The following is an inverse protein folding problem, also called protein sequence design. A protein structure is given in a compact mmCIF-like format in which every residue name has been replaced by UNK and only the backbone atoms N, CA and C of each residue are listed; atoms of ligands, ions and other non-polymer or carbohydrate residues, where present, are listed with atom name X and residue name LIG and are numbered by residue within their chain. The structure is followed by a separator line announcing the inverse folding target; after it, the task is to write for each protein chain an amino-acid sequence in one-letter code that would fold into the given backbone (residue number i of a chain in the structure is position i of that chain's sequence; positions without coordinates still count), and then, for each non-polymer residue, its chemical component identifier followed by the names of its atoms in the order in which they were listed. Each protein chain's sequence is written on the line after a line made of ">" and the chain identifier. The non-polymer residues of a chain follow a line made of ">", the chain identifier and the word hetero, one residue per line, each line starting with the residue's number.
data_IF_585400436737
#
_entry.id   IF_585400436737
#
_cell.length_a   1.000
_cell.length_b   1.000
_cell.length_c   1.000
_cell.angle_alpha   90.00
_cell.angle_beta   90.00
_cell.angle_gamma   90.00
#
_symmetry.space_group_name_H-M   'P 1'
#
loop_
_entity.id
_entity.type
_entity.pdbx_description
1 polymer ?
#
# COMPACT_ATOMS: atom_id res chain seq x y z
N UNK A 1 -10.37 -42.99 -39.56
CA UNK A 1 -10.57 -42.54 -37.68
C UNK A 1 -9.04 -42.13 -38.10
N UNK A 2 -9.03 -40.53 -37.93
CA UNK A 2 -7.55 -39.57 -37.87
C UNK A 2 -7.47 -39.60 -36.69
N UNK A 3 -6.45 -40.20 -35.70
CA UNK A 3 -6.54 -38.90 -34.14
C UNK A 3 -5.49 -38.39 -34.29
N UNK A 4 -5.77 -36.96 -34.66
CA UNK A 4 -4.93 -35.53 -34.10
C UNK A 4 -4.20 -35.25 -32.64
N UNK A 5 -3.07 -35.76 -32.33
CA UNK A 5 -2.42 -35.45 -31.58
C UNK A 5 -2.03 -34.15 -31.43
N UNK A 6 -3.31 -33.01 -30.83
CA UNK A 6 -2.98 -31.81 -30.15
C UNK A 6 -1.83 -31.68 -28.95
N UNK A 7 -1.01 -30.88 -29.40
CA UNK A 7 0.85 -30.94 -28.90
C UNK A 7 0.24 -29.54 -28.14
N UNK A 8 -0.10 -29.54 -26.76
CA UNK A 8 0.02 -28.32 -26.18
C UNK A 8 1.35 -28.05 -25.92
N UNK A 9 1.32 -26.70 -26.39
CA UNK A 9 2.57 -25.93 -25.79
C UNK A 9 1.88 -25.48 -24.50
N UNK A 10 2.77 -26.05 -23.56
CA UNK A 10 2.84 -25.45 -22.03
C UNK A 10 3.74 -24.20 -22.29
N UNK A 11 3.43 -23.35 -22.70
CA UNK A 11 3.98 -22.06 -22.41
C UNK A 11 4.50 -21.64 -20.53
N UNK A 12 5.71 -21.76 -20.51
CA UNK A 12 5.66 -22.26 -18.87
C UNK A 12 6.17 -20.63 -18.85
N UNK A 13 5.41 -19.69 -18.35
CA UNK A 13 5.68 -18.12 -17.91
C UNK A 13 6.77 -18.92 -16.25
N UNK A 14 7.92 -18.54 -17.02
CA UNK A 14 8.33 -18.49 -15.69
C UNK A 14 8.68 -16.93 -15.30
N UNK A 15 7.25 -16.52 -14.12
CA UNK A 15 7.43 -15.63 -12.90
C UNK A 15 8.93 -15.66 -12.46
N UNK A 16 9.61 -14.51 -12.79
CA UNK A 16 10.89 -13.87 -12.53
C UNK A 16 10.48 -13.10 -11.59
N UNK A 17 10.35 -13.45 -10.15
CA UNK A 17 10.18 -12.70 -9.26
C UNK A 17 11.19 -11.52 -8.88
N UNK A 18 11.71 -11.05 -9.90
CA UNK A 18 12.23 -9.90 -9.97
C UNK A 18 12.48 -8.87 -8.75
N UNK A 19 13.26 -9.05 -7.33
CA UNK A 19 13.16 -8.68 -6.11
C UNK A 19 13.77 -7.03 -6.95
N UNK A 20 12.34 -6.51 -6.79
CA UNK A 20 12.77 -4.79 -7.03
C UNK A 20 13.76 -4.32 -6.08
N UNK A 21 14.60 -3.99 -6.41
CA UNK A 21 16.20 -3.20 -6.08
C UNK A 21 16.23 -3.10 -4.44
N UNK A 22 17.32 -3.88 -4.14
CA UNK A 22 17.64 -3.71 -2.26
C UNK A 22 18.30 -2.66 -2.07
N UNK A 23 18.80 -1.92 -3.01
CA UNK A 23 19.80 -0.41 -2.98
C UNK A 23 18.84 0.65 -3.44
N UNK A 24 18.56 1.42 -3.04
CA UNK A 24 17.63 2.84 -3.56
C UNK A 24 18.02 3.81 -3.25
N UNK A 25 18.49 4.79 -4.39
CA UNK A 25 18.81 6.01 -4.37
C UNK A 25 17.78 7.13 -4.19
N UNK A 26 18.27 8.09 -2.97
CA UNK A 26 16.93 8.93 -2.46
C UNK A 26 17.42 10.54 -1.78
N UNK A 27 16.62 11.55 -1.76
CA UNK A 27 16.84 12.75 -1.27
C UNK A 27 16.34 12.95 -0.02
N UNK A 28 17.22 13.37 1.02
CA UNK A 28 16.67 13.81 2.10
C UNK A 28 15.95 15.05 2.20
N UNK A 29 14.83 15.08 3.01
CA UNK A 29 13.14 15.69 2.69
C UNK A 29 13.49 16.93 3.84
N UNK A 30 13.77 16.45 4.90
CA UNK A 30 13.94 17.14 6.64
C UNK A 30 14.45 18.12 6.23
N UNK A 31 13.39 18.98 6.51
CA UNK A 31 14.03 20.63 6.71
C UNK A 31 15.21 20.67 7.47
N UNK A 32 15.34 20.32 8.92
CA UNK A 32 16.06 19.62 10.08
C UNK A 32 17.54 18.92 9.76
N UNK A 33 17.73 18.66 8.22
CA UNK A 33 18.16 17.40 7.90
C UNK A 33 17.55 15.93 8.41
N UNK A 34 18.74 15.04 7.95
CA UNK A 34 18.70 14.02 8.47
C UNK A 34 19.38 13.34 9.39
N UNK A 35 19.54 12.68 10.59
CA UNK A 35 20.33 11.95 11.65
C UNK A 35 20.87 10.92 11.11
N UNK A 36 21.82 10.60 10.61
CA UNK A 36 22.52 9.25 10.24
C UNK A 36 23.33 8.83 11.73
N UNK A 37 22.52 7.44 11.65
CA UNK A 37 23.12 6.62 13.06
C UNK A 37 24.00 5.89 12.84
N UNK A 38 24.75 4.82 13.90
CA UNK A 38 25.12 3.69 13.57
C UNK A 38 24.65 2.66 14.89
N UNK A 39 24.28 1.38 14.72
CA UNK A 39 24.40 0.22 15.54
C UNK A 39 25.20 0.21 16.73
N UNK A 40 24.94 -0.29 17.99
CA UNK A 40 25.57 0.17 19.19
C UNK A 40 24.95 -0.99 19.82
N UNK A 41 25.93 -1.55 20.46
CA UNK A 41 25.30 -2.46 21.76
C UNK A 41 25.05 -2.58 22.59
N UNK A 42 23.97 -2.52 23.66
CA UNK A 42 23.57 -2.30 25.01
C UNK A 42 23.45 -3.30 25.76
N UNK A 43 24.14 -3.47 26.85
CA UNK A 43 23.69 -4.73 27.92
C UNK A 43 22.56 -3.98 29.27
N UNK A 44 21.61 -4.86 28.99
CA UNK A 44 20.83 -4.35 30.21
C UNK A 44 21.51 -5.01 31.21
N UNK A 45 21.19 -4.09 32.28
CA UNK A 45 22.08 -4.10 33.53
C UNK A 45 20.93 -5.04 34.41
N UNK A 46 20.03 -5.47 34.52
CA UNK A 46 19.23 -6.13 35.37
C UNK A 46 19.00 -7.48 34.97
N UNK A 47 18.32 -7.52 33.25
CA UNK A 47 18.26 -8.87 32.69
C UNK A 47 19.86 -9.56 32.43
N UNK A 48 20.75 -8.86 32.29
CA UNK A 48 21.85 -9.27 31.75
C UNK A 48 21.34 -9.26 29.84
N UNK A 49 20.56 -9.20 28.88
CA UNK A 49 19.91 -9.60 27.91
C UNK A 49 21.00 -8.06 27.08
N UNK A 50 21.03 -8.53 26.05
CA UNK A 50 22.35 -8.03 24.94
C UNK A 50 20.87 -7.35 24.15
N UNK A 51 21.39 -6.09 23.78
CA UNK A 51 20.25 -5.69 22.76
C UNK A 51 21.27 -4.70 21.87
N UNK A 52 20.43 -4.05 20.68
CA UNK A 52 21.56 -2.92 20.43
C UNK A 52 20.65 -1.25 19.97
N UNK A 53 21.10 -0.83 20.19
CA UNK A 53 20.19 0.44 19.94
C UNK A 53 21.42 1.53 18.73
N UNK A 54 20.43 2.46 18.26
CA UNK A 54 20.42 3.46 17.22
C UNK A 54 21.35 4.90 17.95
N UNK A 55 22.54 5.03 18.02
CA UNK A 55 23.53 6.08 18.53
C UNK A 55 23.53 6.99 17.28
N UNK A 56 23.06 8.47 17.44
CA UNK A 56 23.23 9.39 16.46
C UNK A 56 24.56 10.08 16.15
N UNK A 57 24.95 9.68 15.08
CA UNK A 57 26.59 10.15 14.64
C UNK A 57 26.61 11.46 14.22
N UNK A 58 26.00 11.90 12.89
CA UNK A 58 25.62 13.42 12.24
C UNK A 58 24.09 13.42 12.27
N UNK A 59 24.46 15.35 11.70
CA UNK A 59 22.56 15.28 10.87
C UNK A 59 23.66 15.66 9.90
N UNK A 60 22.86 14.88 8.00
CA UNK A 60 23.22 15.64 6.98
C UNK A 60 22.20 16.61 6.60
N UNK A 61 22.30 17.51 5.56
CA UNK A 61 21.42 19.03 5.53
C UNK A 61 20.27 18.75 4.15
N UNK A 62 19.22 18.87 4.05
CA UNK A 62 18.17 18.83 3.19
C UNK A 62 18.91 18.67 1.93
N UNK A 63 18.56 17.75 0.99
CA UNK A 63 18.69 17.64 -0.09
C UNK A 63 20.28 16.98 -0.64
N UNK A 64 20.56 16.63 0.81
CA UNK A 64 21.73 15.17 0.41
C UNK A 64 21.16 14.08 -0.42
N UNK A 65 21.63 13.60 -1.09
CA UNK A 65 21.63 12.24 -1.86
C UNK A 65 22.09 11.18 -1.40
N UNK A 66 21.45 10.32 -1.01
CA UNK A 66 21.82 8.98 -0.42
C UNK A 66 21.28 7.80 -1.32
N UNK A 67 21.80 6.43 -1.00
CA UNK A 67 21.64 5.50 -1.15
C UNK A 67 21.48 4.58 0.20
N UNK A 68 20.33 3.97 -0.12
CA UNK A 68 19.61 3.33 1.22
C UNK A 68 19.83 1.55 0.68
N UNK A 69 19.67 0.84 1.93
CA UNK A 69 19.28 -0.96 2.03
C UNK A 69 17.39 -0.81 2.08
N UNK A 70 16.82 -0.67 1.40
CA UNK A 70 15.65 -0.97 1.18
C UNK A 70 15.13 -2.46 2.20
N UNK A 71 15.91 -3.58 2.14
CA UNK A 71 15.65 -4.98 2.57
C UNK A 71 16.36 -4.56 4.01
N UNK A 72 16.95 -3.54 4.21
CA UNK A 72 17.78 -3.58 5.79
C UNK A 72 16.90 -2.36 6.60
N UNK A 73 15.60 -2.67 6.56
CA UNK A 73 15.14 -1.93 7.39
C UNK A 73 14.24 -2.43 8.81
N UNK A 74 14.65 -1.52 9.49
CA UNK A 74 14.65 -1.73 11.44
C UNK A 74 13.25 -0.90 11.99
N UNK A 75 12.24 -1.94 12.44
CA UNK A 75 10.86 -1.63 12.73
C UNK A 75 11.05 -0.66 14.32
N UNK A 76 10.77 0.18 14.53
CA UNK A 76 10.55 0.50 15.72
C UNK A 76 11.96 -0.13 17.39
N UNK A 77 13.10 0.56 16.36
CA UNK A 77 14.53 0.03 17.05
C UNK A 77 14.73 0.59 18.62
N UNK A 78 15.44 0.53 19.21
CA UNK A 78 15.80 1.15 20.31
C UNK A 78 16.96 2.14 19.54
N UNK A 79 16.64 3.42 19.80
CA UNK A 79 17.35 4.75 19.99
C UNK A 79 18.05 5.64 21.28
N UNK A 80 19.30 5.80 21.04
CA UNK A 80 19.87 6.89 22.27
C UNK A 80 19.60 8.05 22.13
N UNK A 81 18.73 8.86 22.88
CA UNK A 81 18.67 10.13 22.79
C UNK A 81 19.33 10.87 24.20
N UNK A 82 19.99 11.67 24.26
CA UNK A 82 20.99 11.84 25.64
C UNK A 82 21.16 10.71 26.08
N UNK A 83 21.58 10.17 27.47
CA UNK A 83 21.77 9.42 28.37
C UNK A 83 20.76 8.32 28.43
N UNK A 84 19.40 8.40 28.03
CA UNK A 84 18.76 7.52 27.66
C UNK A 84 18.47 6.58 26.30
N UNK A 85 18.34 5.25 26.38
CA UNK A 85 18.00 4.16 25.50
C UNK A 85 16.23 4.22 25.39
N UNK A 86 15.97 4.49 24.06
CA UNK A 86 13.45 4.21 24.34
C UNK A 86 13.89 3.67 23.13
N UNK A 87 12.85 2.91 22.94
CA UNK A 87 12.53 1.97 21.85
C UNK A 87 11.39 3.64 20.94
N UNK A 88 12.09 3.62 19.87
CA UNK A 88 11.60 4.36 18.95
C UNK A 88 10.02 3.97 18.24
N UNK A 89 9.50 4.93 18.06
CA UNK A 89 8.00 4.76 17.02
C UNK A 89 8.25 5.17 15.47
N UNK A 90 9.60 5.11 15.05
CA UNK A 90 9.62 5.65 13.59
C UNK A 90 10.48 4.21 13.51
N UNK A 91 10.17 3.62 12.06
CA UNK A 91 11.02 2.67 11.59
C UNK A 91 12.45 3.59 10.90
N UNK A 92 13.14 2.72 10.62
CA UNK A 92 14.97 2.92 9.65
C UNK A 92 15.16 2.26 8.87
N UNK A 93 15.69 3.08 7.99
CA UNK A 93 16.43 2.54 6.77
C UNK A 93 17.71 1.93 7.10
N UNK A 94 18.48 1.18 6.84
CA UNK A 94 19.97 0.87 6.86
C UNK A 94 20.44 0.20 5.44
N UNK A 95 21.70 0.18 5.79
CA UNK A 95 22.69 0.28 4.51
C UNK A 95 22.94 1.64 4.02
N UNK A 96 23.13 2.46 4.61
CA UNK A 96 22.80 4.34 4.29
C UNK A 96 24.34 4.62 3.48
N UNK A 97 24.16 4.99 2.22
CA UNK A 97 26.27 5.29 1.77
C UNK A 97 25.51 6.87 0.91
N UNK A 98 26.37 7.81 2.03
CA UNK A 98 26.13 8.80 1.34
C UNK A 98 27.51 9.45 -0.34
N UNK A 99 25.96 9.84 -1.19
CA UNK A 99 26.74 9.92 -2.36
C UNK A 99 26.99 11.54 -2.73
N UNK A 100 26.07 12.03 -2.14
CA UNK A 100 26.29 13.78 -2.07
C UNK A 100 25.46 14.78 -0.49
N UNK A 101 26.44 15.26 -0.50
CA UNK A 101 25.70 16.31 0.67
C UNK A 101 25.44 17.42 -0.05
N UNK A 102 24.26 18.02 1.00
CA UNK A 102 23.45 18.85 0.40
C UNK A 102 24.07 20.27 0.78
N UNK A 103 23.50 21.76 0.85
CA UNK A 103 24.49 22.96 1.24
C UNK A 103 24.50 23.03 2.97
N UNK A 104 25.54 22.25 3.30
CA UNK A 104 26.18 22.85 4.25
C UNK A 104 27.82 21.59 4.71
N UNK A 105 28.70 22.48 4.87
CA UNK A 105 29.75 21.84 5.15
C UNK A 105 30.32 20.68 5.94
N UNK A 106 30.27 19.23 5.58
CA UNK A 106 30.59 18.07 6.03
C UNK A 106 32.07 17.78 5.86
N UNK A 107 33.20 18.08 6.14
CA UNK A 107 34.71 18.04 5.24
C UNK A 107 34.74 16.74 4.96
N UNK A 108 35.39 16.68 4.05
CA UNK A 108 35.37 15.29 3.23
C UNK A 108 36.30 14.25 4.17
N UNK A 109 37.56 14.95 4.92
CA UNK A 109 38.02 13.61 6.13
C UNK A 109 36.74 12.82 6.88
N UNK A 110 35.44 13.94 7.12
CA UNK A 110 34.18 13.41 7.99
C UNK A 110 33.37 12.39 7.27
N UNK A 111 33.25 12.77 5.77
CA UNK A 111 32.75 12.38 4.75
C UNK A 111 33.27 10.91 4.83
N UNK A 112 34.59 10.66 3.88
CA UNK A 112 35.14 9.49 4.41
C UNK A 112 35.36 8.61 5.67
N UNK A 113 35.06 9.11 6.82
CA UNK A 113 34.92 8.21 8.13
C UNK A 113 33.80 7.86 7.84
N UNK A 114 32.07 8.43 7.41
CA UNK A 114 31.11 7.88 7.25
C UNK A 114 30.77 6.96 6.40
N UNK A 115 31.94 7.11 5.54
CA UNK A 115 31.54 5.44 4.31
C UNK A 115 31.86 4.51 4.63
N UNK A 116 32.60 4.63 6.01
CA UNK A 116 32.88 2.71 6.88
C UNK A 116 32.17 2.70 7.72
N UNK A 117 31.34 3.17 7.65
CA UNK A 117 30.30 3.05 9.09
C UNK A 117 28.70 1.86 8.70
N UNK A 118 28.05 1.50 9.23
CA UNK A 118 26.77 1.15 8.86
C UNK A 118 26.10 1.95 9.83
N UNK A 119 25.90 2.62 8.86
CA UNK A 119 25.24 3.45 8.78
C UNK A 119 23.02 3.46 8.31
N UNK A 120 22.51 4.05 9.46
CA UNK A 120 21.21 4.11 9.45
C UNK A 120 20.73 5.17 9.61
N UNK A 121 18.88 6.13 8.99
CA UNK A 121 18.65 6.87 8.82
C UNK A 121 17.35 6.58 9.01
N UNK A 122 16.12 7.79 9.82
CA UNK A 122 14.80 7.58 9.83
C UNK A 122 14.25 7.41 8.73
N UNK A 123 13.13 6.52 8.51
CA UNK A 123 12.44 6.73 7.16
C UNK A 123 11.76 7.96 6.63
N UNK A 124 11.20 8.72 8.18
CA UNK A 124 10.69 9.98 7.30
C UNK A 124 11.70 11.31 7.06
N UNK A 125 12.56 11.01 7.25
CA UNK A 125 14.12 11.87 6.94
C UNK A 125 14.08 11.77 5.32
N UNK A 126 13.55 10.47 4.46
CA UNK A 126 13.76 10.45 3.30
C UNK A 126 12.38 10.98 2.26
N UNK A 127 13.41 10.89 0.89
CA UNK A 127 11.74 10.78 -0.48
C UNK A 127 11.13 9.19 -0.39
N UNK A 128 10.04 9.44 0.11
CA UNK A 128 9.23 8.35 0.85
C UNK A 128 8.76 7.28 -1.04
N UNK A 129 8.74 8.96 -1.89
CA UNK A 129 7.85 8.30 -3.29
C UNK A 129 9.17 7.77 -4.05
N UNK A 130 10.62 8.06 -3.73
CA UNK A 130 11.34 7.01 -4.35
C UNK A 130 11.79 6.25 -3.88
N UNK A 131 11.04 5.80 -3.02
CA UNK A 131 11.74 4.24 -2.15
C UNK A 131 10.41 3.51 -3.01
N UNK A 132 8.97 4.46 -2.85
CA UNK A 132 7.55 3.04 -3.28
C UNK A 132 7.94 3.23 -4.61
N UNK A 133 8.58 4.07 -5.88
CA UNK A 133 8.98 3.74 -7.34
C UNK A 133 10.10 2.48 -6.95
N UNK A 134 11.14 2.62 -6.69
CA UNK A 134 12.31 1.47 -6.86
C UNK A 134 11.84 0.30 -6.69
N UNK A 135 10.75 -0.10 -5.42
CA UNK A 135 10.54 -0.97 -5.29
C UNK A 135 9.11 -1.67 -5.95
N UNK A 136 8.20 -0.87 -6.84
CA UNK A 136 6.77 -1.27 -6.51
C UNK A 136 6.72 -0.44 -7.93
N UNK A 137 7.64 0.56 -9.00
CA UNK A 137 6.97 0.64 -9.99
C UNK A 137 8.21 0.12 -11.27
N UNK A 138 6.93 -1.40 -11.29
CA UNK A 138 7.24 -2.07 -12.27
C UNK A 138 7.44 -1.47 -13.65
N UNK A 139 8.46 -1.73 -14.80
CA UNK A 139 7.77 -1.22 -16.32
C UNK A 139 6.63 -1.97 -16.68
N UNK A 140 5.56 -1.65 -17.54
CA UNK A 140 4.74 -2.68 -18.30
C UNK A 140 5.49 -3.64 -18.89
N UNK A 141 4.69 -4.58 -19.36
CA UNK A 141 4.97 -6.05 -20.57
C UNK A 141 5.07 -4.76 -22.06
N UNK A 142 6.18 -5.91 -22.57
CA UNK A 142 6.70 -5.43 -23.89
C UNK A 142 5.09 -5.34 -24.66
N UNK A 143 4.49 -4.34 -25.70
CA UNK A 143 3.15 -3.92 -25.78
C UNK A 143 2.33 -3.62 -25.43
N UNK A 144 2.49 -3.63 -24.48
CA UNK A 144 1.47 -2.60 -23.30
C UNK A 144 1.38 -0.99 -23.09
N UNK A 145 0.56 -0.42 -23.99
CA UNK A 145 0.66 1.01 -24.03
C UNK A 145 0.18 1.34 -22.19
N UNK A 146 0.61 2.80 -21.99
CA UNK A 146 0.37 3.08 -20.72
C UNK A 146 -1.61 3.91 -21.21
N UNK A 147 -1.97 3.71 -19.77
CA UNK A 147 -3.35 4.66 -19.88
C UNK A 147 -2.81 6.38 -20.26
N UNK A 148 -3.79 6.96 -21.34
CA UNK A 148 -4.03 8.46 -21.27
C UNK A 148 -4.54 8.96 -20.31
N UNK A 149 -5.48 8.35 -19.48
CA UNK A 149 -6.07 8.94 -18.00
C UNK A 149 -4.84 8.93 -17.06
N UNK A 150 -4.76 10.05 -16.13
CA UNK A 150 -3.62 10.05 -15.14
C UNK A 150 -4.39 9.76 -13.47
N UNK A 151 -3.70 8.84 -13.21
CA UNK A 151 -4.39 8.52 -11.36
C UNK A 151 -3.72 8.88 -10.65
N UNK A 152 -3.92 9.20 -9.32
CA UNK A 152 -3.32 9.77 -7.82
C UNK A 152 -2.12 9.27 -7.60
N UNK A 153 -1.89 7.91 -8.04
CA UNK A 153 -0.66 7.16 -7.61
C UNK A 153 0.38 7.43 -8.73
N UNK A 154 -0.08 7.77 -9.69
CA UNK A 154 1.07 7.96 -10.94
C UNK A 154 2.37 9.44 -10.36
N UNK A 155 2.66 9.56 -9.14
CA UNK A 155 3.52 10.18 -8.53
C UNK A 155 4.33 8.94 -8.37
N UNK A 156 3.89 8.22 -7.86
CA UNK A 156 4.55 6.88 -6.99
C UNK A 156 4.49 5.85 -8.16
N UNK A 157 3.64 5.72 -8.79
CA UNK A 157 3.60 4.70 -9.97
C UNK A 157 3.48 5.19 -11.55
N UNK A 158 4.69 6.00 -12.22
CA UNK A 158 4.72 6.63 -13.23
C UNK A 158 4.51 5.40 -14.29
N UNK A 159 5.40 4.11 -14.37
CA UNK A 159 5.28 3.61 -14.94
C UNK A 159 3.56 2.89 -15.43
N UNK A 160 2.75 3.05 -14.79
CA UNK A 160 1.67 2.60 -14.24
C UNK A 160 1.13 1.15 -14.00
N UNK A 161 2.06 0.73 -13.82
CA UNK A 161 1.60 -0.91 -13.29
C UNK A 161 0.90 -1.17 -12.50
N UNK A 162 0.36 -0.67 -11.99
CA UNK A 162 -0.94 -0.59 -11.08
C UNK A 162 -2.12 -1.08 -11.46
N UNK A 163 -2.12 0.53 -11.93
CA UNK A 163 -3.91 0.48 -12.94
C UNK A 163 -2.87 -1.02 -14.24
N UNK A 164 -2.46 -1.49 -15.17
CA UNK A 164 -2.46 -2.60 -15.64
C UNK A 164 -2.57 -3.65 -15.09
N UNK A 165 -1.94 -4.01 -13.39
CA UNK A 165 -2.63 -5.16 -12.74
C UNK A 165 -3.78 -5.31 -12.69
N UNK A 166 -4.77 -4.23 -12.10
CA UNK A 166 -6.16 -3.74 -12.07
C UNK A 166 -6.85 -4.28 -13.32
N UNK A 167 -6.46 -3.92 -14.30
CA UNK A 167 -7.28 -4.28 -16.05
C UNK A 167 -7.03 -5.81 -16.26
N UNK A 168 -6.18 -6.10 -15.82
CA UNK A 168 -5.55 -8.04 -15.97
C UNK A 168 -6.31 -8.48 -14.80
N UNK A 169 -6.49 -8.25 -13.97
CA UNK A 169 -7.69 -8.54 -12.77
C UNK A 169 -8.97 -8.40 -13.37
N UNK A 170 -9.10 -7.63 -13.92
CA UNK A 170 -10.81 -7.39 -14.37
C UNK A 170 -11.06 -8.15 -15.76
N UNK A 171 -9.88 -8.46 -16.64
CA UNK A 171 -10.02 -9.69 -17.51
C UNK A 171 -10.08 -10.69 -17.24
N UNK A 172 -9.22 -11.02 -16.27
CA UNK A 172 -8.61 -12.35 -16.01
C UNK A 172 -10.32 -12.95 -15.02
N UNK A 173 -10.92 -12.05 -14.24
CA UNK A 173 -11.39 -12.74 -12.71
C UNK A 173 -12.76 -11.61 -12.16
N UNK A 174 -12.59 -10.21 -12.88
CA UNK A 174 -13.70 -9.24 -12.74
C UNK A 174 -14.91 -9.10 -13.58
N UNK A 175 -14.83 -9.58 -14.72
CA UNK A 175 -15.72 -9.16 -15.79
C UNK A 175 -16.92 -8.71 -15.58
N UNK A 176 -17.72 -9.64 -14.31
CA UNK A 176 -18.82 -9.32 -13.75
C UNK A 176 -18.94 -7.83 -13.36
N UNK A 177 -17.93 -7.15 -12.90
CA UNK A 177 -18.05 -5.56 -12.92
C UNK A 177 -18.08 -4.59 -13.61
N UNK A 178 -17.87 -5.17 -15.37
CA UNK A 178 -18.57 -4.37 -16.38
C UNK A 178 -19.56 -5.07 -16.91
N UNK A 179 -20.36 -6.50 -16.60
CA UNK A 179 -21.57 -6.52 -17.29
C UNK A 179 -22.51 -6.38 -16.76
N UNK A 180 -22.50 -6.95 -15.26
CA UNK A 180 -23.09 -6.41 -14.19
C UNK A 180 -23.16 -5.75 -13.41
N UNK A 181 -22.82 -4.39 -13.27
CA UNK A 181 -22.45 -3.34 -12.44
C UNK A 181 -23.54 -3.01 -10.98
N UNK A 182 -23.23 -2.75 -10.10
CA UNK A 182 -23.99 -2.68 -8.87
C UNK A 182 -24.65 -1.77 -9.20
N UNK A 183 -25.82 -1.74 -8.20
CA UNK A 183 -26.70 -0.82 -8.47
C UNK A 183 -26.78 1.08 -8.68
N UNK A 184 -25.92 0.89 -7.53
CA UNK A 184 -25.49 2.73 -7.01
C UNK A 184 -24.49 2.89 -8.14
N UNK A 185 -23.91 2.23 -9.14
CA UNK A 185 -22.44 2.81 -10.13
C UNK A 185 -22.62 4.10 -10.09
N UNK A 186 -23.82 4.84 -10.70
CA UNK A 186 -23.85 6.11 -11.64
C UNK A 186 -24.11 7.30 -10.10
N UNK A 187 -24.13 6.83 -9.04
CA UNK A 187 -24.00 7.82 -7.86
C UNK A 187 -22.61 7.93 -8.27
N UNK A 188 -21.71 6.87 -8.14
CA UNK A 188 -19.92 7.23 -8.57
C UNK A 188 -19.46 7.88 -9.87
N UNK A 189 -20.01 7.48 -10.50
CA UNK A 189 -19.96 7.73 -11.83
C UNK A 189 -21.40 7.75 -12.96
N UNK A 190 -22.08 9.33 -12.69
CA UNK A 190 -22.79 9.60 -13.74
C UNK A 190 -23.04 8.95 -15.02
N UNK A 191 -21.94 9.08 -15.88
CA UNK A 191 -21.91 8.59 -17.58
C UNK A 191 -21.61 6.74 -17.39
N UNK A 192 -21.73 6.41 -16.24
CA UNK A 192 -21.06 4.57 -16.55
C UNK A 192 -21.57 3.57 -17.52
N UNK A 193 -23.07 4.43 -17.16
CA UNK A 193 -23.89 2.99 -18.24
C UNK A 193 -23.71 3.18 -19.60
N UNK A 194 -23.11 4.54 -19.78
CA UNK A 194 -22.89 4.83 -21.33
C UNK A 194 -20.84 4.62 -21.93
N UNK A 195 -20.19 4.18 -20.96
CA UNK A 195 -18.93 4.10 -21.23
C UNK A 195 -18.79 2.65 -22.15
N UNK A 196 -17.55 2.40 -22.25
CA UNK A 196 -16.54 1.33 -23.10
C UNK A 196 -16.66 0.65 -22.26
N UNK A 197 -16.37 -0.61 -22.34
CA UNK A 197 -15.44 -1.88 -21.49
C UNK A 197 -14.65 -0.77 -20.84
N UNK A 198 -13.70 -0.60 -21.79
CA UNK A 198 -12.17 0.14 -21.55
C UNK A 198 -12.50 1.00 -20.50
N UNK A 199 -13.14 2.32 -20.78
CA UNK A 199 -13.82 3.68 -19.80
C UNK A 199 -14.56 2.79 -18.46
N UNK A 200 -14.85 1.76 -18.33
CA UNK A 200 -15.45 1.04 -17.30
C UNK A 200 -14.43 0.66 -16.03
N UNK A 201 -13.45 0.12 -16.76
CA UNK A 201 -12.28 -0.50 -16.20
C UNK A 201 -11.27 0.91 -15.47
N UNK A 202 -11.50 2.11 -16.27
CA UNK A 202 -10.62 3.12 -15.69
C UNK A 202 -11.25 3.92 -14.49
N UNK A 203 -13.08 3.43 -14.53
CA UNK A 203 -13.67 4.18 -13.43
C UNK A 203 -13.06 3.03 -12.01
N UNK A 204 -13.22 1.65 -12.51
CA UNK A 204 -12.82 0.84 -11.07
C UNK A 204 -11.28 1.03 -10.67
N UNK A 205 -10.70 1.30 -11.66
CA UNK A 205 -9.00 1.86 -11.10
C UNK A 205 -9.04 2.96 -10.52
N UNK A 206 -9.71 4.23 -10.97
CA UNK A 206 -9.98 5.01 -10.19
C UNK A 206 -10.84 5.26 -9.09
N UNK A 207 -11.84 4.17 -8.46
CA UNK A 207 -12.54 3.79 -7.49
C UNK A 207 -11.15 3.01 -6.39
N UNK A 208 -10.30 2.28 -6.82
CA UNK A 208 -9.84 1.60 -6.37
C UNK A 208 -8.34 2.78 -5.86
N UNK A 209 -8.14 3.56 -6.66
CA UNK A 209 -6.98 4.70 -7.13
C UNK A 209 -7.95 5.57 -5.49
N UNK A 210 -8.85 5.92 -5.28
CA UNK A 210 -9.23 6.68 -4.30
C UNK A 210 -9.26 5.76 -2.89
N UNK A 211 -9.56 4.21 -2.67
CA UNK A 211 -9.54 3.89 -1.36
C UNK A 211 -8.16 4.00 -1.84
N UNK A 212 -6.92 3.15 -2.12
CA UNK A 212 -5.83 3.12 -1.83
C UNK A 212 -5.02 4.76 -1.42
N UNK A 213 -5.76 5.69 -1.87
CA UNK A 213 -5.21 7.26 -1.22
C UNK A 213 -5.46 7.14 0.53
N UNK A 214 -6.61 6.91 0.63
CA UNK A 214 -7.20 6.97 2.27
C UNK A 214 -6.71 5.80 3.06
N UNK A 215 -6.32 4.34 2.35
CA UNK A 215 -6.11 3.12 3.55
C UNK A 215 -4.32 3.00 3.24
N UNK A 216 -3.77 3.68 2.49
CA UNK A 216 -2.54 3.23 2.72
C UNK A 216 -1.35 4.94 2.04
N UNK A 217 -2.23 5.81 1.48
CA UNK A 217 -1.92 6.78 1.40
C UNK A 217 -0.89 6.29 -0.26
N UNK A 218 -1.14 5.65 -0.80
CA UNK A 218 -0.40 5.01 -1.63
C UNK A 218 1.09 4.22 -1.28
N UNK A 219 1.01 3.93 0.06
CA UNK A 219 2.36 2.97 0.24
C UNK A 219 2.11 1.71 -0.01
N UNK A 220 2.53 0.87 -1.00
CA UNK A 220 2.22 -0.57 -0.91
C UNK A 220 2.93 -1.62 0.71
N UNK A 221 3.89 -0.89 1.43
CA UNK A 221 4.65 -0.81 2.28
C UNK A 221 4.15 -0.73 3.59
N UNK A 222 2.92 -0.88 3.73
CA UNK A 222 2.09 -0.06 4.99
C UNK A 222 1.87 -1.43 5.29
N UNK A 223 1.78 -1.72 6.73
CA UNK A 223 0.74 -2.51 7.53
C UNK A 223 -0.03 -2.12 8.61
N UNK A 224 -1.04 -2.10 8.93
CA UNK A 224 -1.78 -1.76 10.12
C UNK A 224 -2.50 -2.76 11.30
N UNK A 225 -1.99 -3.01 12.25
CA UNK A 225 -2.81 -3.22 13.49
C UNK A 225 -3.92 -3.41 14.00
N UNK A 226 -5.26 -3.58 13.14
CA UNK A 226 -6.47 -3.44 13.58
C UNK A 226 -6.91 -3.75 15.11
N UNK A 227 -6.45 -4.64 16.07
CA UNK A 227 -6.30 -4.20 17.39
C UNK A 227 -6.33 -2.94 18.09
N UNK A 228 -5.66 -1.77 17.78
CA UNK A 228 -5.60 -0.63 18.43
C UNK A 228 -6.76 -0.53 18.07
N UNK A 229 -8.01 -0.49 17.29
CA UNK A 229 -9.09 -0.10 17.30
C UNK A 229 -10.31 -0.75 18.16
N UNK A 230 -10.61 0.17 19.10
CA UNK A 230 -11.76 -0.37 19.77
C UNK A 230 -13.26 -0.30 19.32
N UNK A 231 -13.47 -1.25 18.40
CA UNK A 231 -15.46 -1.15 17.98
C UNK A 231 -16.11 -2.16 18.33
N UNK A 232 -17.02 -1.76 18.48
CA UNK A 232 -18.58 -2.57 19.23
C UNK A 232 -19.01 -2.93 17.74
N UNK A 233 -18.86 -2.77 16.97
CA UNK A 233 -19.51 -2.93 15.48
C UNK A 233 -19.36 -4.66 15.65
N UNK A 234 -20.77 -5.45 15.52
CA UNK A 234 -20.51 -7.02 15.70
C UNK A 234 -19.57 -8.16 15.09
N UNK A 235 -18.71 -7.84 13.82
CA UNK A 235 -17.93 -8.11 13.44
C UNK A 235 -16.59 -8.15 13.90
N UNK A 236 -16.65 -7.16 14.39
CA UNK A 236 -15.35 -7.09 15.86
C UNK A 236 -14.67 -8.14 16.34
N UNK A 237 -14.63 -9.20 15.94
CA UNK A 237 -14.32 -10.45 16.93
C UNK A 237 -12.51 -10.12 16.76
N UNK A 238 -12.58 -10.06 18.10
CA UNK A 238 -11.27 -9.63 18.68
C UNK A 238 -9.55 -10.51 18.03
N UNK A 239 -9.35 -10.42 16.96
CA UNK A 239 -8.68 -11.08 16.19
C UNK A 239 -7.49 -9.82 16.04
N UNK A 240 -5.97 -10.23 16.17
CA UNK A 240 -4.76 -9.08 15.73
C UNK A 240 -4.88 -9.64 13.80
N UNK A 241 -5.58 -8.50 13.58
CA UNK A 241 -5.86 -8.64 12.55
C UNK A 241 -4.66 -7.53 11.67
N UNK A 242 -3.87 -8.14 10.61
CA UNK A 242 -2.49 -7.14 10.28
C UNK A 242 -3.14 -6.80 8.68
N UNK A 243 -4.05 -5.52 8.83
CA UNK A 243 -4.19 -5.09 7.18
C UNK A 243 -2.68 -5.03 6.45
N UNK A 244 -2.61 -4.96 5.09
CA UNK A 244 -1.55 -4.36 4.76
C UNK A 244 -1.80 -4.19 3.26
N UNK A 245 -0.86 -2.91 2.50
CA UNK A 245 -0.44 -2.88 1.24
C UNK A 245 -1.83 -1.93 0.67
N UNK A 246 -1.77 -1.69 -0.80
CA UNK A 246 -2.40 -0.52 -1.65
C UNK A 246 -4.10 -0.24 -0.51
N UNK A 247 -4.50 -1.64 -0.68
CA UNK A 247 -6.14 -1.54 -0.14
C UNK A 247 -6.06 -2.07 1.44
N UNK A 248 -5.07 -1.96 2.40
CA UNK A 248 -4.81 -2.81 3.67
C UNK A 248 -6.16 -3.78 3.70
N UNK A 249 -5.84 -4.54 2.86
CA UNK A 249 -6.44 -6.19 2.78
C UNK A 249 -5.37 -7.29 3.52
N UNK A 250 -6.01 -7.87 5.03
CA UNK A 250 -5.32 -8.91 5.73
C UNK A 250 -5.47 -9.82 4.84
N UNK A 251 -3.88 -10.57 5.30
CA UNK A 251 -3.88 -12.21 4.93
C UNK A 251 -5.40 -12.95 5.62
N UNK A 252 -5.45 -12.93 6.52
CA UNK A 252 -6.90 -13.98 6.98
C UNK A 252 -8.16 -13.69 5.97
N UNK A 253 -8.21 -12.42 5.61
CA UNK A 253 -9.67 -12.34 4.86
C UNK A 253 -9.31 -12.72 3.36
N UNK A 254 -8.19 -12.49 3.02
CA UNK A 254 -7.86 -12.58 1.77
C UNK A 254 -7.92 -14.14 1.00
N UNK A 255 -7.73 -14.97 2.07
CA UNK A 255 -7.82 -16.56 1.75
C UNK A 255 -9.24 -17.13 2.23
N UNK A 256 -10.01 -16.08 1.98
CA UNK A 256 -11.63 -16.95 1.94
C UNK A 256 -12.07 -17.62 0.22
N UNK A 257 -12.50 -18.66 0.80
CA UNK A 257 -12.83 -19.25 -0.52
C UNK A 257 -13.68 -18.85 -1.42
N UNK A 258 -14.08 -17.87 -0.55
CA UNK A 258 -15.07 -16.93 -1.93
C UNK A 258 -13.97 -15.56 -2.53
N UNK A 259 -13.29 -15.11 -2.69
CA UNK A 259 -12.18 -14.29 -2.71
C UNK A 259 -11.42 -15.17 -3.87
N UNK A 260 -11.00 -16.32 -3.15
CA UNK A 260 -10.21 -17.14 -4.31
C UNK A 260 -10.72 -17.81 -5.54
N UNK A 261 -11.96 -18.40 -5.53
CA UNK A 261 -12.86 -18.08 -6.75
C UNK A 261 -12.80 -16.55 -8.12
N UNK A 262 -12.66 -15.84 -7.32
CA UNK A 262 -12.31 -14.74 -8.18
C UNK A 262 -10.33 -14.44 -8.30
N UNK A 263 -9.97 -14.79 -7.85
CA UNK A 263 -8.27 -14.86 -8.56
C UNK A 263 -7.67 -14.54 -6.66
N UNK A 264 -8.45 -14.16 -6.10
CA UNK A 264 -7.72 -13.34 -4.48
C UNK A 264 -6.87 -15.05 -4.20
N UNK A 265 -5.39 -14.93 -4.42
CA UNK A 265 -4.51 -16.29 -4.08
C UNK A 265 -3.46 -16.13 -3.43
N UNK A 266 -3.10 -14.89 -2.59
CA UNK A 266 -1.93 -15.16 -1.65
C UNK A 266 -1.61 -16.03 -1.00
N UNK A 267 0.19 -16.14 -0.99
CA UNK A 267 0.48 -17.22 -0.79
C UNK A 267 0.79 -17.07 0.72
N UNK A 268 1.35 -15.73 1.03
CA UNK A 268 1.71 -15.40 2.62
C UNK A 268 1.42 -14.10 2.91
N UNK A 269 1.44 -13.60 4.42
CA UNK A 269 1.26 -12.36 4.23
C UNK A 269 2.05 -10.78 3.87
N UNK A 270 3.38 -11.41 3.47
CA UNK A 270 4.69 -10.74 2.61
C UNK A 270 3.82 -10.36 1.60
N UNK A 271 3.20 -11.39 0.89
CA UNK A 271 2.38 -10.78 -0.63
C UNK A 271 1.52 -10.12 -0.91
N UNK A 272 0.70 -9.41 0.24
CA UNK A 272 -0.07 -8.34 0.78
C UNK A 272 0.54 -6.91 0.17
N UNK A 273 1.76 -6.96 0.83
CA UNK A 273 2.36 -5.44 0.05
C UNK A 273 2.70 -5.71 -1.00
N UNK A 274 2.57 -6.54 -1.99
CA UNK A 274 2.91 -6.46 -3.75
C UNK A 274 1.70 -5.91 -4.23
N UNK A 275 1.80 -4.81 -5.25
CA UNK A 275 0.79 -4.08 -5.74
C UNK A 275 0.34 -5.47 -6.35
N UNK A 276 0.73 -6.18 -7.27
CA UNK A 276 -0.13 -6.74 -8.18
C UNK A 276 -0.91 -7.39 -7.57
N UNK A 277 -0.73 -8.42 -6.17
CA UNK A 277 -1.53 -9.53 -5.41
C UNK A 277 -2.64 -8.71 -5.06
N UNK A 278 -1.80 -7.09 -4.06
CA UNK A 278 -3.17 -6.94 -3.36
C UNK A 278 -4.29 -6.41 -4.44
N UNK A 279 -4.08 -5.36 -5.65
CA UNK A 279 -5.22 -4.96 -5.94
C UNK A 279 -5.33 -6.18 -6.71
N UNK A 280 -4.99 -7.26 -7.29
CA UNK A 280 -6.14 -8.29 -7.92
C UNK A 280 -6.96 -9.12 -7.00
N UNK A 281 -6.76 -8.94 -5.22
CA UNK A 281 -7.43 -9.36 -4.24
C UNK A 281 -8.43 -8.36 -4.43
N UNK A 282 -8.32 -6.81 -4.60
CA UNK A 282 -8.87 -6.22 -4.41
C UNK A 282 -10.40 -6.49 -5.66
N UNK A 283 -10.06 -6.79 -6.86
CA UNK A 283 -11.07 -7.29 -8.03
C UNK A 283 -11.70 -7.95 -7.60
N UNK A 284 -10.89 -9.00 -6.81
CA UNK A 284 -11.62 -10.14 -6.37
C UNK A 284 -13.05 -10.04 -5.49
N UNK A 285 -12.51 -9.08 -4.24
CA UNK A 285 -13.09 -9.32 -2.97
C UNK A 285 -14.47 -7.94 -3.75
N UNK A 286 -14.16 -7.34 -4.59
CA UNK A 286 -15.08 -6.15 -5.35
C UNK A 286 -16.26 -7.52 -6.07
N UNK A 287 -15.88 -8.04 -7.18
CA UNK A 287 -16.46 -9.19 -7.63
C UNK A 287 -17.43 -10.38 -7.26
N UNK A 288 -16.94 -10.67 -5.78
CA UNK A 288 -17.58 -11.25 -4.65
C UNK A 288 -18.76 -10.08 -4.23
N UNK A 289 -18.84 -9.10 -3.66
CA UNK A 289 -19.48 -8.36 -3.17
C UNK A 289 -20.20 -7.83 -3.70
N UNK A 290 -19.90 -7.74 -4.68
CA UNK A 290 -21.68 -6.94 -5.87
C UNK A 290 -22.23 -8.36 -6.42
N UNK A 291 -22.71 -8.91 -5.47
CA UNK A 291 -23.91 -10.07 -6.38
C UNK A 291 -25.01 -10.26 -5.33
N UNK A 292 -25.65 -10.72 -6.03
CA UNK A 292 -26.99 -10.93 -5.58
C UNK A 292 -27.57 -9.66 -4.55
N UNK A 293 -28.30 -10.04 -3.55
CA UNK A 293 -28.64 -9.44 -2.68
C UNK A 293 -27.75 -8.16 -2.12
N UNK A 294 -26.25 -8.22 -2.46
CA UNK A 294 -25.62 -7.31 -1.99
C UNK A 294 -24.75 -6.50 -3.18
N UNK A 295 -25.64 -6.20 -4.72
CA UNK A 295 -25.06 -6.21 -5.43
C UNK A 295 -25.30 -4.01 -5.27
N UNK A 296 -24.16 -3.56 -4.48
CA UNK A 296 -23.64 -1.93 -4.87
C UNK A 296 -22.37 -2.24 -4.30
N UNK A 297 -21.90 -0.52 -4.46
CA UNK A 297 -20.80 -0.49 -3.94
C UNK A 297 -20.60 -0.13 -2.70
N UNK A 298 -21.75 1.03 -1.86
CA UNK A 298 -22.23 1.60 -0.80
C UNK A 298 -23.57 1.42 -0.53
N UNK A 299 -23.82 0.48 0.60
CA UNK A 299 -25.18 0.59 1.04
C UNK A 299 -25.05 -0.27 2.36
N UNK A 300 -26.65 0.34 2.77
CA UNK A 300 -27.31 -0.46 4.03
C UNK A 300 -28.02 -1.43 3.74
N UNK A 301 -28.22 -2.49 4.52
CA UNK A 301 -29.20 -3.65 4.26
C UNK A 301 -30.38 -3.19 5.00
N UNK A 302 -31.48 -2.68 3.90
CA UNK A 302 -32.61 -1.74 4.64
C UNK A 302 -33.51 -3.19 5.91
N UNK A 303 -33.40 -4.40 5.27
CA UNK A 303 -33.77 -5.49 6.55
C UNK A 303 -33.19 -5.73 7.30
N UNK A 304 -32.05 -6.02 7.89
CA UNK A 304 -30.87 -6.39 8.58
C UNK A 304 -30.05 -5.13 9.40
N UNK A 305 -30.37 -4.80 10.63
CA UNK A 305 -29.63 -3.99 11.33
C UNK A 305 -28.79 -2.87 11.03
N UNK A 306 -29.33 -2.44 9.47
CA UNK A 306 -28.71 -1.12 8.64
C UNK A 306 -27.55 -1.61 8.19
N UNK A 307 -26.97 -3.11 8.38
CA UNK A 307 -25.60 -3.75 8.65
C UNK A 307 -24.91 -2.75 7.29
N UNK A 308 -23.80 -2.66 6.83
CA UNK A 308 -23.21 -2.37 5.76
C UNK A 308 -23.16 -3.62 4.26
N UNK A 309 -23.70 -3.11 3.54
CA UNK A 309 -23.55 -4.57 2.23
C UNK A 309 -22.98 -3.95 0.85
N UNK A 310 -22.22 -4.85 -0.02
CA UNK A 310 -21.87 -4.79 -1.10
C UNK A 310 -20.34 -4.18 -0.68
N UNK A 311 -19.19 -3.59 -1.73
CA UNK A 311 -18.16 -3.33 -1.23
C UNK A 311 -17.70 -2.37 -0.31
N UNK A 312 -18.50 -1.56 0.40
CA UNK A 312 -18.44 -0.91 1.47
C UNK A 312 -18.68 -2.21 3.16
N UNK A 313 -19.03 -3.28 2.97
CA UNK A 313 -18.95 -3.73 4.00
C UNK A 313 -17.35 -4.81 4.45
N UNK A 314 -16.60 -4.10 3.39
CA UNK A 314 -15.06 -4.74 3.18
C UNK A 314 -14.38 -3.29 3.32
N UNK A 315 -14.51 -2.35 3.20
CA UNK A 315 -13.55 -0.89 2.90
C UNK A 315 -14.97 -0.04 3.49
N UNK A 316 -14.31 0.36 5.10
CA UNK A 316 -14.98 1.29 5.63
C UNK A 316 -15.05 2.87 5.16
N UNK A 317 -13.71 3.38 4.60
CA UNK A 317 -13.84 3.93 3.35
C UNK A 317 -14.80 4.39 2.30
N UNK A 318 -15.57 3.59 2.38
CA UNK A 318 -16.69 3.58 1.24
C UNK A 318 -17.67 4.06 2.38
N UNK A 319 -18.14 4.10 3.57
CA UNK A 319 -19.15 3.86 4.69
C UNK A 319 -19.18 5.53 4.59
N UNK A 320 -20.73 5.86 5.13
CA UNK A 320 -20.92 7.41 5.60
C UNK A 320 -19.49 7.71 6.67
N UNK A 321 -19.60 9.05 6.86
CA UNK A 321 -18.62 9.28 7.81
C UNK A 321 -18.80 8.78 9.50
N UNK A 322 -17.61 8.25 10.21
CA UNK A 322 -18.18 7.58 11.71
C UNK A 322 -17.04 7.90 12.41
N UNK A 323 -17.02 8.10 13.72
CA UNK A 323 -16.24 7.95 14.75
C UNK A 323 -15.61 6.68 14.99
N UNK A 324 -14.50 6.03 15.86
CA UNK A 324 -14.67 4.96 15.58
C UNK A 324 -12.63 4.96 17.11
N UNK A 325 -13.26 4.33 18.07
CA UNK A 325 -12.23 4.27 19.64
C UNK A 325 -10.91 3.67 18.87
N UNK A 326 -9.62 4.78 19.24
CA UNK A 326 -8.38 4.20 19.18
C UNK A 326 -7.36 4.72 20.46
N UNK A 327 -6.79 3.70 20.79
CA UNK A 327 -5.93 3.43 21.94
C UNK A 327 -4.84 5.20 21.41
N UNK A 328 -4.40 4.81 20.33
CA UNK A 328 -3.05 5.51 19.98
C UNK A 328 -4.04 6.89 19.27
N UNK A 329 -4.85 7.07 19.24
CA UNK A 329 -5.31 8.68 18.45
C UNK A 329 -5.40 10.11 20.02
N UNK A 330 -4.83 10.81 19.28
CA UNK A 330 -4.65 12.24 20.05
C UNK A 330 -6.01 12.05 20.88
N UNK A 331 -7.37 12.01 20.44
CA UNK A 331 -8.62 12.69 21.20
C UNK A 331 -9.31 10.96 21.52
N UNK A 332 -8.63 9.77 21.61
CA UNK A 332 -9.01 8.72 22.04
C UNK A 332 -10.02 8.24 20.59
N UNK A 333 -10.31 9.34 19.66
CA UNK A 333 -11.36 8.55 18.43
C UNK A 333 -10.42 8.69 16.72
N UNK A 334 -11.19 8.28 16.32
CA UNK A 334 -10.54 8.49 14.85
C UNK A 334 -11.72 8.50 13.88
N UNK A 335 -11.88 9.67 13.28
CA UNK A 335 -12.98 9.84 12.16
C UNK A 335 -12.87 9.26 10.70
N UNK A 336 -13.44 8.04 10.55
CA UNK A 336 -13.25 7.28 9.29
C UNK A 336 -14.66 7.54 8.35
N UNK A 337 -14.46 6.57 7.14
CA UNK A 337 -15.66 7.15 6.21
C UNK A 337 -16.04 7.72 5.39
N UNK A 338 -15.81 7.87 4.16
CA UNK A 338 -15.24 9.01 3.41
C UNK A 338 -15.91 8.88 1.76
N UNK A 339 -17.08 7.98 2.37
CA UNK A 339 -18.08 7.91 0.69
C UNK A 339 -17.94 9.07 -0.55
N UNK A 340 -18.87 9.96 0.34
CA UNK A 340 -19.01 11.62 -0.11
C UNK A 340 -17.49 12.16 -0.54
N UNK A 341 -16.74 11.91 0.00
CA UNK A 341 -15.37 11.95 -0.91
C UNK A 341 -15.35 11.21 -2.46
N UNK A 342 -15.11 9.88 -2.05
CA UNK A 342 -14.89 8.94 -3.26
C UNK A 342 -15.94 9.38 -4.33
N UNK A 343 -17.11 9.34 -3.98
CA UNK A 343 -18.04 9.72 -4.96
C UNK A 343 -17.87 11.20 -6.02
N UNK A 344 -17.12 12.61 -5.25
CA UNK A 344 -16.71 13.58 -5.83
C UNK A 344 -15.39 13.26 -6.23
N UNK A 345 -14.77 12.63 -6.37
CA UNK A 345 -13.69 12.21 -6.73
C UNK A 345 -13.70 11.06 -8.23
N UNK A 346 -14.84 10.30 -7.73
CA UNK A 346 -14.68 9.41 -9.21
C UNK A 346 -15.91 10.16 -10.02
N UNK A 347 -16.82 10.95 -9.65
CA UNK A 347 -17.79 11.63 -10.33
C UNK A 347 -16.96 12.85 -11.39
N UNK A 348 -15.94 12.74 -10.87
CA UNK A 348 -14.76 14.09 -11.58
C UNK A 348 -14.13 13.84 -12.65
N UNK A 349 -13.94 13.09 -13.05
CA UNK A 349 -12.80 11.92 -13.98
C UNK A 349 -13.63 12.17 -14.79
N UNK A 350 -12.74 12.32 -16.18
CA UNK A 350 -13.11 12.98 -17.83
C UNK A 350 -14.18 11.83 -18.03
N UNK A 351 -13.95 10.63 -18.00
CA UNK A 351 -15.12 9.58 -18.38
C UNK A 351 -16.94 9.31 -17.43
N UNK A 352 -16.64 10.78 -16.42
CA UNK A 352 -17.90 10.17 -15.42
C UNK A 352 -18.87 11.41 -15.41
N UNK A 353 -17.79 12.19 -16.45
CA UNK A 353 -19.04 13.31 -16.62
C UNK A 353 -19.62 13.25 -17.65
N UNK A 354 -20.97 13.38 -17.52
CA UNK A 354 -22.15 13.51 -18.59
C UNK A 354 -21.95 14.54 -19.68
#
# INVERSE_FOLDING_TARGET
>A
MNLLKIIGVVTLVTLISTSYAAIVRTVVTSNDGASLRIKKEYRDRQTGAQTFYLKKKITIPKGSIIEIDSEMTLIAPFVKSGFKVKRSAASFYGGVKIIRVGKRSISNRKLEQLKKLDLYIYEWSVNKSDITRALYDEPLPAGVERWSNKFMWDKANPNQSWAHHIDQAIDDYGQRLLDNPPTDVTLFCPNYLQLTDRNKKVFWIHLMNSIAKRESRFDPGVGNDESIFNGSDADSTQLNVISRGLLQISYSSARSRHYKKFGCMPKSAADMHTPSVNLQCGVAIFSHLTRGGSNCISCKDQINNQKWIGISRYWSTLREPYEVSCSICKNGTARVGFKQDIIRETARTKICKK
#
